data_IF_865711427725
#
_entry.id   IF_865711427725
#
_cell.length_a   1.000
_cell.length_b   1.000
_cell.length_c   1.000
_cell.angle_alpha   90.00
_cell.angle_beta   90.00
_cell.angle_gamma   90.00
#
_symmetry.space_group_name_H-M   'P 1'
#
loop_
_entity.id
_entity.type
_entity.pdbx_description
1 polymer ?
#
# COMPACT_ATOMS: atom_id res chain seq x y z
N UNK A 1 -11.86 -13.42 12.48
CA UNK A 1 -10.74 -14.31 11.65
C UNK A 1 -11.33 -13.81 10.57
N UNK A 2 -12.44 -14.74 10.41
CA UNK A 2 -12.85 -14.94 8.53
C UNK A 2 -12.66 -14.11 7.40
N UNK A 3 -12.68 -12.40 7.89
CA UNK A 3 -12.33 -11.83 7.01
C UNK A 3 -11.24 -11.25 6.71
N UNK A 4 -10.03 -11.54 7.53
CA UNK A 4 -8.58 -11.60 7.02
C UNK A 4 -8.16 -12.81 6.44
N UNK A 5 -8.62 -14.40 7.31
CA UNK A 5 -7.97 -15.03 6.35
C UNK A 5 -8.50 -15.54 4.78
N UNK A 6 -9.67 -14.62 4.53
CA UNK A 6 -10.13 -14.77 3.19
C UNK A 6 -9.23 -13.58 2.38
N UNK A 7 -9.33 -12.38 2.90
CA UNK A 7 -8.53 -11.26 2.34
C UNK A 7 -6.90 -12.13 1.84
N UNK A 8 -6.21 -12.51 3.31
CA UNK A 8 -5.07 -13.31 2.53
C UNK A 8 -5.04 -14.32 1.65
N UNK A 9 -5.90 -15.35 1.72
CA UNK A 9 -6.21 -15.91 0.82
C UNK A 9 -6.31 -15.49 -0.73
N UNK A 10 -6.89 -14.45 -0.93
CA UNK A 10 -6.86 -13.90 -2.12
C UNK A 10 -5.34 -13.11 -2.58
N UNK A 11 -5.36 -12.39 -1.97
CA UNK A 11 -3.85 -11.99 -2.41
C UNK A 11 -2.85 -12.70 -2.49
N UNK A 12 -2.46 -13.80 -2.23
CA UNK A 12 -2.00 -14.81 -2.30
C UNK A 12 -2.08 -15.40 -3.67
N UNK A 13 -3.56 -15.75 -3.73
CA UNK A 13 -4.10 -16.21 -5.78
C UNK A 13 -3.45 -15.59 -6.56
N UNK A 14 -3.65 -13.80 -6.15
CA UNK A 14 -3.34 -12.40 -7.21
C UNK A 14 -1.86 -12.30 -7.52
N UNK A 15 -1.54 -13.08 -6.18
CA UNK A 15 0.13 -12.84 -6.52
C UNK A 15 0.78 -13.96 -7.77
N UNK A 16 0.49 -15.20 -8.09
CA UNK A 16 1.34 -15.20 -10.04
C UNK A 16 0.75 -14.59 -10.92
N UNK A 17 -0.74 -13.31 -10.87
CA UNK A 17 -0.84 -12.80 -11.42
C UNK A 17 0.04 -11.44 -11.76
N UNK A 18 0.39 -10.91 -10.50
CA UNK A 18 1.30 -9.95 -10.70
C UNK A 18 2.85 -9.90 -11.08
N UNK A 19 3.01 -11.41 -10.56
CA UNK A 19 4.23 -12.25 -11.14
C UNK A 19 4.20 -12.46 -12.42
N UNK A 20 3.46 -12.68 -13.22
CA UNK A 20 3.21 -12.96 -14.31
C UNK A 20 2.99 -11.75 -15.11
N UNK A 21 2.87 -10.85 -14.47
CA UNK A 21 2.49 -9.47 -15.39
C UNK A 21 3.93 -8.33 -15.32
N UNK A 22 4.33 -9.00 -14.78
CA UNK A 22 5.67 -8.41 -14.55
C UNK A 22 6.86 -8.88 -16.02
N UNK A 23 6.76 -10.10 -16.15
CA UNK A 23 7.10 -11.12 -17.35
C UNK A 23 7.73 -11.99 -16.61
N UNK A 24 7.54 -12.80 -15.64
CA UNK A 24 8.10 -13.51 -14.40
C UNK A 24 7.28 -14.57 -14.56
N UNK A 25 8.07 -15.74 -14.16
CA UNK A 25 7.51 -17.09 -13.47
C UNK A 25 6.48 -17.15 -12.77
N UNK A 26 5.08 -17.60 -13.02
CA UNK A 26 4.35 -17.01 -11.15
C UNK A 26 4.36 -17.62 -10.29
N UNK A 27 5.37 -18.52 -9.87
CA UNK A 27 5.94 -19.03 -8.70
C UNK A 27 7.00 -18.30 -8.15
N UNK A 28 7.73 -17.21 -9.35
CA UNK A 28 8.76 -16.20 -9.25
C UNK A 28 9.37 -15.54 -7.83
N UNK A 29 8.19 -14.87 -7.30
CA UNK A 29 7.90 -14.53 -6.08
C UNK A 29 7.13 -14.78 -4.63
N UNK A 30 6.67 -16.54 -5.01
CA UNK A 30 6.49 -17.02 -3.98
C UNK A 30 7.48 -17.51 -2.92
N UNK A 31 8.26 -17.62 -2.97
CA UNK A 31 9.36 -17.42 -1.59
C UNK A 31 9.51 -16.28 -0.96
N UNK A 32 9.36 -15.09 -1.33
CA UNK A 32 8.91 -13.94 -0.52
C UNK A 32 8.05 -13.40 -0.11
N UNK A 33 6.71 -14.74 0.00
CA UNK A 33 4.90 -14.56 0.22
C UNK A 33 4.97 -15.81 0.83
N UNK A 34 5.97 -16.36 1.67
CA UNK A 34 5.55 -17.25 2.46
C UNK A 34 4.82 -17.35 3.86
N UNK A 35 4.77 -16.58 4.35
CA UNK A 35 4.07 -15.51 5.37
C UNK A 35 4.30 -14.62 5.44
N UNK A 36 3.20 -14.03 4.59
CA UNK A 36 3.06 -12.49 4.31
C UNK A 36 2.85 -11.64 4.96
N UNK A 37 3.43 -10.70 5.49
CA UNK A 37 2.56 -9.70 6.26
C UNK A 37 1.91 -8.81 5.85
N UNK A 38 1.00 -9.14 6.54
CA UNK A 38 -0.39 -8.86 6.46
C UNK A 38 -1.26 -7.89 7.49
N UNK A 39 -1.64 -6.49 7.00
CA UNK A 39 -2.55 -6.36 8.26
C UNK A 39 -3.74 -5.46 7.93
N UNK A 40 -4.83 -5.61 8.47
CA UNK A 40 -5.61 -4.85 8.39
C UNK A 40 -6.12 -4.14 9.17
N UNK A 41 -6.95 -2.82 8.78
CA UNK A 41 -7.11 -1.27 9.80
C UNK A 41 -8.17 -0.98 9.68
N UNK A 42 -9.00 -1.10 10.91
CA UNK A 42 -10.52 -0.53 10.83
C UNK A 42 -10.19 1.11 11.16
N UNK A 43 -10.93 1.84 10.03
CA UNK A 43 -10.65 3.34 10.54
C UNK A 43 -11.97 3.64 10.44
N UNK A 44 -12.54 4.92 11.38
CA UNK A 44 -13.34 5.59 11.49
C UNK A 44 -12.64 7.24 11.59
N UNK A 45 -13.41 8.00 10.25
CA UNK A 45 -13.18 9.36 10.14
C UNK A 45 -14.48 9.91 10.76
N UNK A 46 -14.02 10.86 11.66
CA UNK A 46 -14.69 11.58 12.17
C UNK A 46 -15.38 12.77 11.29
N UNK A 47 -16.76 12.82 11.60
CA UNK A 47 -17.64 14.28 10.67
C UNK A 47 -16.66 14.89 10.33
N UNK A 48 -16.75 15.97 9.27
CA UNK A 48 -15.97 17.23 9.44
C UNK A 48 -17.06 18.10 8.77
N UNK A 49 -17.70 18.92 9.22
CA UNK A 49 -18.69 20.20 9.10
C UNK A 49 -17.72 20.99 8.34
N UNK A 50 -17.62 21.45 8.66
CA UNK A 50 -16.21 22.52 7.30
C UNK A 50 -15.34 22.33 6.80
N UNK A 51 -15.27 22.15 5.68
CA UNK A 51 -13.97 21.75 4.76
C UNK A 51 -13.03 22.79 4.88
N UNK A 52 -11.66 22.98 5.74
CA UNK A 52 -10.69 23.38 5.79
C UNK A 52 -9.41 22.85 4.34
N UNK A 53 -9.01 24.09 4.10
CA UNK A 53 -7.71 23.32 3.06
C UNK A 53 -6.58 23.03 3.59
N UNK A 54 -6.06 22.23 3.54
CA UNK A 54 -5.23 21.73 4.48
C UNK A 54 -5.47 20.68 5.57
N UNK A 55 -6.97 20.16 5.96
CA UNK A 55 -6.99 19.48 6.53
C UNK A 55 -7.39 17.58 5.67
N UNK A 56 -6.15 16.58 6.54
CA UNK A 56 -6.59 15.77 5.79
C UNK A 56 -7.05 14.32 7.19
N UNK A 57 -8.07 14.26 6.45
CA UNK A 57 -8.74 12.46 7.64
C UNK A 57 -7.16 11.64 7.39
N UNK A 58 -6.60 11.87 6.49
CA UNK A 58 -5.19 11.47 6.13
C UNK A 58 -4.22 11.73 5.04
N UNK A 59 -3.02 12.11 5.58
CA UNK A 59 -1.96 12.71 4.74
C UNK A 59 -1.95 12.13 3.71
N UNK A 60 -1.61 13.19 2.52
CA UNK A 60 -0.50 12.57 1.48
C UNK A 60 0.56 11.37 1.59
N UNK A 61 -0.28 10.28 1.08
CA UNK A 61 0.84 9.21 1.45
C UNK A 61 1.14 8.29 0.08
N UNK A 62 2.26 7.44 0.41
CA UNK A 62 2.19 6.14 -0.17
C UNK A 62 2.18 4.39 0.47
N UNK A 63 1.39 3.60 0.35
CA UNK A 63 1.82 2.67 1.08
C UNK A 63 2.99 1.83 0.47
N UNK A 64 3.58 0.95 2.37
CA UNK A 64 4.95 0.58 2.07
C UNK A 64 4.57 -0.96 1.62
N UNK A 65 3.81 -1.51 1.44
CA UNK A 65 3.59 -2.66 1.04
C UNK A 65 3.39 -3.27 -0.19
N UNK A 66 3.15 -4.07 -0.59
CA UNK A 66 3.28 -4.41 -2.09
C UNK A 66 1.71 -4.66 -2.96
N UNK A 67 0.76 -4.52 -1.91
CA UNK A 67 -0.49 -4.54 -2.55
C UNK A 67 -1.79 -3.99 -1.80
N UNK A 68 -2.52 -3.19 -1.82
CA UNK A 68 -3.59 -2.74 -0.92
C UNK A 68 -5.05 -3.01 -1.40
N UNK A 69 -5.83 -3.82 -0.98
CA UNK A 69 -7.00 -3.91 -0.75
C UNK A 69 -8.19 -3.43 0.11
N UNK A 70 -8.61 -2.16 -0.45
CA UNK A 70 -9.86 -1.26 0.48
C UNK A 70 -11.43 -1.88 -0.02
N UNK A 71 -11.73 -1.98 1.13
CA UNK A 71 -13.32 -2.04 1.08
C UNK A 71 -13.91 -0.80 1.16
N UNK A 72 -14.67 -0.46 0.47
CA UNK A 72 -14.66 1.59 0.57
C UNK A 72 -16.18 1.69 1.57
N UNK A 73 -16.43 2.99 2.25
CA UNK A 73 -17.92 2.91 2.30
C UNK A 73 -17.95 3.82 1.21
N UNK A 74 -19.41 3.90 1.01
CA UNK A 74 -20.38 4.52 -0.07
C UNK A 74 -19.73 6.06 0.05
N UNK A 75 -19.50 6.48 0.97
CA UNK A 75 -19.19 7.89 1.57
C UNK A 75 -18.25 8.38 1.29
N UNK A 76 -18.17 9.58 -0.22
CA UNK A 76 -16.31 9.66 -0.34
C UNK A 76 -15.46 10.24 0.71
N UNK A 77 -14.41 10.30 0.10
CA UNK A 77 -13.18 10.58 0.84
C UNK A 77 -12.04 10.12 0.87
N UNK A 78 -11.36 8.87 0.13
CA UNK A 78 -10.59 8.50 -0.56
C UNK A 78 -10.31 9.61 -1.91
N UNK A 79 -8.73 10.09 -2.00
CA UNK A 79 -8.15 10.57 -3.31
C UNK A 79 -6.69 9.85 -3.47
N UNK A 80 -6.91 9.50 -5.12
CA UNK A 80 -5.98 8.76 -5.31
C UNK A 80 -4.82 9.49 -6.23
N UNK A 81 -3.87 9.94 -6.68
CA UNK A 81 -3.28 10.64 -7.45
C UNK A 81 -2.60 9.97 -8.97
N UNK A 82 -3.10 10.43 -9.98
CA UNK A 82 -2.50 10.15 -11.14
C UNK A 82 -1.26 10.31 -11.46
N UNK A 83 -0.37 9.57 -12.57
CA UNK A 83 1.07 9.84 -12.92
C UNK A 83 1.20 11.21 -13.66
N UNK A 84 0.27 11.87 -14.12
CA UNK A 84 0.03 13.13 -14.89
C UNK A 84 -0.06 14.09 -13.31
N UNK A 85 0.01 13.74 -12.19
CA UNK A 85 -0.21 14.64 -10.74
C UNK A 85 -1.05 15.09 -10.16
N UNK A 86 -2.91 14.58 -11.13
CA UNK A 86 -4.22 14.80 -10.75
C UNK A 86 -4.57 14.46 -9.74
N UNK A 87 -5.04 14.69 -8.72
CA UNK A 87 -6.24 14.28 -7.31
C UNK A 87 -7.86 13.63 -8.23
N UNK A 88 -8.01 12.48 -8.29
CA UNK A 88 -8.96 11.99 -8.84
C UNK A 88 -9.87 11.39 -7.42
N UNK A 89 -11.40 10.96 -7.21
CA UNK A 89 -12.12 10.37 -6.23
C UNK A 89 -12.40 9.05 -7.06
N UNK A 90 -11.75 7.37 -6.89
CA UNK A 90 -12.22 6.52 -7.35
C UNK A 90 -14.06 6.29 -7.06
N UNK A 91 -14.64 5.67 -8.10
CA UNK A 91 -15.81 5.82 -7.94
C UNK A 91 -16.26 4.72 -6.37
N UNK A 92 -17.24 4.79 -6.05
CA UNK A 92 -17.25 3.66 -4.71
C UNK A 92 -18.71 2.72 -5.55
N UNK A 93 -18.16 1.49 -6.08
CA UNK A 93 -18.89 0.68 -6.51
C UNK A 93 -19.36 -0.57 -5.22
N UNK A 94 -20.71 -0.45 -5.77
CA UNK A 94 -20.57 -1.52 -4.25
C UNK A 94 -20.32 -3.24 -4.70
N UNK A 95 -20.13 -4.05 -3.70
CA UNK A 95 -19.75 -5.09 -3.44
C UNK A 95 -18.19 -5.46 -4.28
N UNK A 96 -17.49 -4.33 -4.51
CA UNK A 96 -15.99 -4.12 -5.01
C UNK A 96 -14.89 -3.54 -3.99
N UNK A 97 -13.61 -4.33 -4.04
CA UNK A 97 -12.69 -3.20 -3.85
C UNK A 97 -11.57 -2.18 -4.42
N UNK A 98 -11.38 -1.10 -3.75
CA UNK A 98 -10.36 -0.43 -4.34
C UNK A 98 -8.68 -1.05 -4.16
N UNK A 99 -8.46 -0.90 -5.07
CA UNK A 99 -6.54 -1.91 -5.30
C UNK A 99 -5.79 -0.95 -5.50
N UNK A 100 -4.82 -0.54 -4.31
CA UNK A 100 -3.94 0.34 -4.90
C UNK A 100 -2.56 -0.14 -4.81
N UNK A 101 -1.46 0.21 -6.03
CA UNK A 101 -0.31 -0.11 -5.76
C UNK A 101 0.19 0.54 -4.60
N UNK A 102 1.35 -0.23 -4.01
CA UNK A 102 2.62 0.21 -3.06
C UNK A 102 3.87 -0.15 -3.39
N UNK A 103 4.49 0.65 -2.30
CA UNK A 103 5.96 0.57 -2.80
C UNK A 103 7.08 -0.64 -2.95
N UNK A 104 5.91 -1.70 -2.40
CA UNK A 104 7.23 -3.04 -2.97
C UNK A 104 7.19 -3.63 -3.79
N UNK A 105 5.53 -3.51 -4.30
CA UNK A 105 5.47 -3.31 -5.85
C UNK A 105 6.47 -2.64 -6.56
N UNK A 106 6.17 -1.58 -6.60
CA UNK A 106 6.98 -0.36 -6.88
C UNK A 106 8.53 -1.06 -7.54
N UNK A 107 9.05 -1.07 -6.06
CA UNK A 107 10.73 -1.84 -5.98
C UNK A 107 10.72 -3.32 -6.88
N UNK A 108 10.19 -4.47 -6.86
CA UNK A 108 9.84 -5.51 -7.72
C UNK A 108 10.02 -5.08 -9.19
N UNK A 109 8.98 -4.03 -9.18
CA UNK A 109 8.67 -3.80 -10.84
C UNK A 109 9.87 -2.87 -11.47
N UNK A 110 10.67 -2.21 -10.94
CA UNK A 110 11.80 -1.13 -11.18
C UNK A 110 10.63 -0.16 -11.69
N UNK A 111 9.63 0.02 -10.85
CA UNK A 111 8.37 1.25 -11.19
C UNK A 111 7.52 1.18 -11.93
N UNK A 112 7.63 0.27 -13.07
CA UNK A 112 6.22 -0.29 -13.77
C UNK A 112 5.46 -0.34 -13.53
N UNK A 113 4.91 -0.62 -12.11
CA UNK A 113 4.01 -0.25 -11.44
C UNK A 113 4.38 0.44 -10.09
N UNK A 114 4.15 1.46 -10.55
CA UNK A 114 4.76 3.08 -9.46
C UNK A 114 3.41 3.04 -8.71
N UNK A 115 4.17 2.90 -7.60
CA UNK A 115 2.97 3.33 -5.98
C UNK A 115 2.11 4.70 -6.29
N UNK A 116 1.38 4.10 -5.88
CA UNK A 116 -0.17 5.32 -5.95
C UNK A 116 0.05 6.36 -4.63
N UNK A 117 0.18 7.25 -5.08
CA UNK A 117 -0.06 8.32 -3.82
C UNK A 117 -1.77 8.77 -3.25
N UNK A 118 -1.77 8.51 -2.13
CA UNK A 118 -3.40 8.79 -1.77
C UNK A 118 -3.40 9.73 -0.43
N UNK A 119 -4.67 10.12 -0.26
CA UNK A 119 -5.08 11.02 0.81
C UNK A 119 -6.49 10.92 1.13
N UNK A 120 -6.75 11.01 2.43
CA UNK A 120 -8.19 11.08 2.27
C UNK A 120 -8.62 12.29 3.24
N UNK A 121 -9.52 13.04 2.36
CA UNK A 121 -9.91 14.34 2.39
C UNK A 121 -12.14 14.14 3.19
N UNK A 122 -11.34 14.30 3.88
CA UNK A 122 -13.23 14.51 4.49
C UNK A 122 -13.94 15.40 4.19
N UNK A 123 -14.79 15.54 3.80
CA UNK A 123 -15.78 16.61 3.41
C UNK A 123 -17.51 16.50 3.89
N UNK A 124 -17.67 15.38 4.48
CA UNK A 124 -18.89 15.13 4.76
C UNK A 124 -19.28 15.45 6.50
N UNK A 125 -20.30 15.84 6.91
CA UNK A 125 -20.71 15.71 8.36
C UNK A 125 -21.42 14.07 8.30
N UNK A 126 -20.50 12.99 8.20
CA UNK A 126 -21.05 11.79 8.02
C UNK A 126 -19.61 10.84 8.72
N UNK A 127 -20.27 10.02 9.71
CA UNK A 127 -18.79 9.23 10.02
C UNK A 127 -18.62 8.28 8.68
N UNK A 128 -17.03 8.20 8.31
CA UNK A 128 -16.76 7.09 7.16
C UNK A 128 -16.11 6.18 7.68
N UNK A 129 -16.20 5.13 7.17
CA UNK A 129 -15.72 3.58 7.85
C UNK A 129 -14.15 3.64 6.27
N UNK A 130 -13.47 3.04 6.56
CA UNK A 130 -12.47 2.46 5.80
C UNK A 130 -11.58 0.99 6.38
N UNK A 131 -11.94 0.08 6.00
CA UNK A 131 -11.14 -0.90 5.95
C UNK A 131 -9.89 -1.61 4.65
N UNK A 132 -9.22 -0.86 5.27
CA UNK A 132 -7.81 -1.35 4.12
C UNK A 132 -7.01 -2.72 4.73
N UNK A 133 -7.39 -3.71 4.04
CA UNK A 133 -5.85 -4.74 3.98
C UNK A 133 -4.63 -4.55 3.28
N UNK A 134 -3.66 -4.83 3.89
CA UNK A 134 -2.14 -4.35 3.50
C UNK A 134 -2.10 -5.78 3.43
N UNK A 135 -1.57 -5.94 1.87
CA UNK A 135 -0.56 -7.75 1.46
C UNK A 135 0.65 -7.02 1.71
N UNK A 136 2.11 -7.58 2.35
CA UNK A 136 3.04 -7.47 2.07
C UNK A 136 3.92 -8.56 1.97
N UNK A 137 5.34 -8.37 1.68
CA UNK A 137 6.36 -9.69 1.17
C UNK A 137 6.32 -9.96 3.00
N UNK A 138 7.39 -11.19 3.21
CA UNK A 138 7.89 -11.64 4.16
C UNK A 138 8.65 -10.54 4.93
N UNK A 139 8.60 -11.02 6.16
CA UNK A 139 9.72 -9.53 6.79
C UNK A 139 11.00 -9.79 6.90
N UNK A 140 12.15 -11.18 6.64
CA UNK A 140 12.99 -10.95 6.19
C UNK A 140 13.26 -11.18 4.42
N UNK A 141 12.00 -10.86 3.62
CA UNK A 141 12.26 -10.78 2.35
C UNK A 141 12.88 -9.71 2.08
N UNK A 142 13.88 -9.91 0.92
CA UNK A 142 14.57 -9.37 0.10
C UNK A 142 14.38 -8.47 -0.99
N UNK A 143 13.91 -7.56 -1.09
CA UNK A 143 13.30 -6.93 -1.85
C UNK A 143 14.23 -5.95 -2.81
N UNK A 144 14.14 -6.90 -4.29
CA UNK A 144 14.74 -6.48 -5.27
C UNK A 144 13.96 -6.04 -6.80
N UNK A 145 13.91 -5.35 -7.70
CA UNK A 145 13.82 -5.66 -8.75
C UNK A 145 13.78 -6.94 -9.64
N UNK A 146 12.67 -7.13 -10.15
CA UNK A 146 12.86 -8.71 -10.90
C UNK A 146 13.72 -8.72 -12.21
N UNK A 147 13.96 -9.32 -12.84
CA UNK A 147 15.33 -9.20 -13.52
C UNK A 147 14.77 -9.17 -15.32
N UNK A 148 13.29 -9.29 -15.25
CA UNK A 148 12.34 -8.84 -16.40
C UNK A 148 12.13 -7.10 -16.81
N UNK A 149 12.85 -6.73 -15.46
CA UNK A 149 12.03 -5.00 -15.39
C UNK A 149 13.33 -4.51 -15.25
N UNK A 150 14.98 -5.37 -15.09
CA UNK A 150 15.98 -4.42 -15.79
C UNK A 150 16.66 -4.64 -16.88
N UNK A 151 16.75 -3.51 -17.57
CA UNK A 151 17.90 -3.85 -19.10
C UNK A 151 18.87 -2.60 -18.65
N UNK A 152 19.83 -2.95 -19.96
CA UNK A 152 20.88 -1.87 -19.92
C UNK A 152 20.49 -0.44 -20.33
N UNK A 153 18.92 -0.63 -20.81
CA UNK A 153 18.24 0.83 -20.97
C UNK A 153 17.64 1.63 -20.02
N UNK A 154 17.04 -0.03 -18.95
CA UNK A 154 16.17 0.48 -18.04
C UNK A 154 16.85 -0.24 -16.71
N UNK A 155 18.13 0.53 -16.34
CA UNK A 155 19.31 -0.06 -15.32
C UNK A 155 18.06 -0.03 -13.94
N UNK A 156 18.81 -0.96 -12.81
CA UNK A 156 17.94 -1.17 -11.61
C UNK A 156 18.06 0.40 -10.91
N UNK A 157 16.77 0.95 -10.75
CA UNK A 157 16.56 2.36 -9.56
C UNK A 157 16.71 1.75 -7.93
N UNK A 158 16.79 0.72 -7.81
CA UNK A 158 16.54 0.46 -6.91
C UNK A 158 17.77 -0.67 -6.37
N UNK A 159 18.43 -0.52 -5.12
CA UNK A 159 19.50 -1.21 -4.14
C UNK A 159 18.43 -2.01 -3.50
N UNK A 160 18.72 -3.42 -3.31
CA UNK A 160 18.64 -4.77 -2.60
C UNK A 160 18.23 -4.06 -1.27
N UNK A 161 16.87 -4.29 -0.58
CA UNK A 161 16.47 -4.17 0.63
C UNK A 161 15.43 -5.16 1.22
N UNK A 162 15.86 -5.35 2.37
CA UNK A 162 14.91 -6.22 3.59
C UNK A 162 14.25 -5.72 3.93
N UNK A 163 12.94 -6.31 4.17
CA UNK A 163 11.39 -5.59 4.22
C UNK A 163 11.16 -5.41 5.54
N UNK A 164 11.85 -5.99 6.65
CA UNK A 164 11.57 -5.45 8.14
C UNK A 164 12.72 -4.18 8.52
N UNK A 165 14.11 -4.52 7.95
CA UNK A 165 14.55 -3.06 8.04
C UNK A 165 13.89 -1.46 7.79
N UNK A 166 13.73 -1.86 6.03
CA UNK A 166 12.49 -0.54 5.89
C UNK A 166 11.35 -0.39 6.71
N UNK A 167 11.00 -1.11 7.14
CA UNK A 167 9.34 -0.79 8.35
C UNK A 167 9.83 -0.63 9.49
N UNK A 168 11.34 -1.01 9.93
CA UNK A 168 11.49 -0.28 11.30
C UNK A 168 12.24 1.08 10.71
N UNK A 169 12.94 1.55 10.04
CA UNK A 169 13.02 2.62 9.63
C UNK A 169 12.01 3.80 9.58
N UNK A 170 10.62 3.25 8.96
CA UNK A 170 9.78 3.96 8.73
C UNK A 170 9.15 4.08 10.02
N UNK A 171 8.56 3.32 10.66
CA UNK A 171 7.87 3.39 12.12
C UNK A 171 8.69 4.30 12.77
N UNK A 172 10.61 4.57 12.88
CA UNK A 172 11.08 5.00 13.73
C UNK A 172 11.09 6.82 13.18
N UNK A 173 11.51 7.27 11.63
CA UNK A 173 10.60 8.10 11.00
C UNK A 173 9.78 8.43 11.67
N UNK A 174 8.43 8.05 11.31
CA UNK A 174 7.25 8.57 11.17
C UNK A 174 6.70 8.84 12.44
N UNK A 175 7.08 7.98 13.71
CA UNK A 175 6.88 7.77 15.16
C UNK A 175 7.94 8.39 15.84
N UNK A 176 8.97 9.63 15.63
CA UNK A 176 9.97 10.06 16.32
C UNK A 176 9.59 9.85 17.98
N UNK A 177 8.33 10.32 18.16
CA UNK A 177 7.77 10.82 19.25
C UNK A 177 7.57 9.79 20.36
N UNK A 178 7.67 8.53 19.66
CA UNK A 178 7.45 7.31 20.44
C UNK A 178 9.09 6.67 21.10
N UNK A 179 10.58 7.36 20.74
CA UNK A 179 12.00 7.39 20.72
C UNK A 179 11.77 7.45 22.30
N UNK A 180 12.37 6.39 23.21
CA UNK A 180 13.00 7.34 24.63
C UNK A 180 13.98 8.16 24.59
N UNK A 181 13.24 9.24 25.47
CA UNK A 181 13.86 10.32 25.54
C UNK A 181 15.43 9.97 26.17
N UNK A 182 16.15 10.34 25.74
CA UNK A 182 18.30 9.91 24.95
C UNK A 182 17.84 10.00 27.34
N UNK A 183 18.64 9.17 27.57
CA UNK A 183 19.12 9.20 29.09
C UNK A 183 20.11 10.08 29.16
N UNK A 184 19.75 11.13 30.02
CA UNK A 184 21.09 12.39 29.94
C UNK A 184 21.47 11.77 31.41
#
# INVERSE_FOLDING_TARGET
MAYFTAMEALALRLLPVFTMALGMEPGYLAGDFRDPSCTLRLIRYQPQPEPEAGRFGFAPHIDTNFITFLAQSALPGLEVRTREGEWLRPPAIPGTFVVNTAEMLGRYSNDRFAPTPHRVVNQTNAMRYAIPFFFGPDNDAVIRPVPSCVTPETPSRYEPLRYEDHRRKLNVTNFSHRQPAAAG
#
